data_IF_230831229676
#
_entry.id   IF_230831229676
#
_cell.length_a   1.000
_cell.length_b   1.000
_cell.length_c   1.000
_cell.angle_alpha   90.00
_cell.angle_beta   90.00
_cell.angle_gamma   90.00
#
_symmetry.space_group_name_H-M   'P 1'
#
loop_
_entity.id
_entity.type
_entity.pdbx_description
1 polymer ?
#
# COMPACT_ATOMS: atom_id res chain seq x y z
N UNK A 1 -71.82 -4.17 16.16
CA UNK A 1 -71.41 -3.72 15.21
C UNK A 1 -69.22 -4.27 15.29
N UNK A 2 -68.84 -4.46 14.25
CA UNK A 2 -67.83 -5.60 13.94
C UNK A 2 -66.25 -4.64 14.08
N UNK A 3 -65.12 -5.17 15.98
CA UNK A 3 -63.69 -4.55 15.16
C UNK A 3 -63.06 -4.74 14.83
N UNK A 4 -62.86 -3.96 13.70
CA UNK A 4 -61.75 -4.44 12.51
C UNK A 4 -60.62 -3.71 12.98
N UNK A 5 -59.74 -4.79 13.58
CA UNK A 5 -58.28 -4.56 13.67
C UNK A 5 -57.36 -5.29 14.70
N UNK A 6 -57.48 -6.55 12.77
CA UNK A 6 -56.37 -7.38 13.50
C UNK A 6 -55.69 -7.44 12.02
N UNK A 7 -54.88 -6.35 11.34
CA UNK A 7 -53.72 -6.85 10.62
C UNK A 7 -52.31 -7.42 11.18
N UNK A 8 -53.13 -8.95 10.66
CA UNK A 8 -52.06 -10.04 10.87
C UNK A 8 -50.52 -9.84 10.36
N UNK A 9 -49.72 -9.73 10.99
CA UNK A 9 -48.32 -9.25 11.43
C UNK A 9 -48.04 -10.48 10.43
N UNK A 10 -48.06 -11.31 9.33
CA UNK A 10 -47.36 -12.12 8.98
C UNK A 10 -45.52 -11.63 9.26
N UNK A 11 -45.07 -12.73 10.25
CA UNK A 11 -43.71 -12.79 9.95
C UNK A 11 -42.93 -12.91 8.72
N UNK A 12 -42.16 -11.49 8.21
CA UNK A 12 -41.42 -11.60 7.16
C UNK A 12 -40.49 -12.70 7.29
N UNK A 13 -40.46 -13.87 6.55
CA UNK A 13 -39.61 -14.67 6.26
C UNK A 13 -38.68 -13.99 6.24
N UNK A 14 -37.52 -14.81 7.72
CA UNK A 14 -35.81 -14.28 7.75
C UNK A 14 -35.32 -14.18 6.86
N UNK A 15 -34.54 -13.07 6.96
CA UNK A 15 -34.06 -12.25 5.52
C UNK A 15 -33.76 -13.27 4.57
N UNK A 16 -33.43 -13.15 2.89
CA UNK A 16 -32.08 -13.00 2.10
C UNK A 16 -31.27 -11.73 2.45
N UNK A 17 -31.00 -12.28 4.21
CA UNK A 17 -29.55 -11.49 4.70
C UNK A 17 -28.64 -11.94 3.88
N UNK A 18 -27.99 -11.43 3.08
CA UNK A 18 -27.02 -11.74 2.60
C UNK A 18 -25.98 -12.74 2.81
N UNK A 19 -26.33 -13.67 1.81
CA UNK A 19 -25.18 -14.95 2.04
C UNK A 19 -23.80 -14.55 1.72
N UNK A 20 -23.44 -13.56 2.40
CA UNK A 20 -21.47 -12.88 1.97
C UNK A 20 -21.38 -14.21 1.54
N UNK A 21 -20.57 -14.84 0.78
CA UNK A 21 -19.98 -15.89 0.85
C UNK A 21 -18.56 -15.52 0.90
N UNK A 22 -18.45 -15.77 2.83
CA UNK A 22 -17.11 -15.79 2.78
C UNK A 22 -16.33 -16.16 2.02
N UNK A 23 -14.83 -14.63 1.34
CA UNK A 23 -13.68 -15.37 0.28
C UNK A 23 -13.19 -16.65 1.15
N UNK A 24 -12.67 -17.66 0.19
CA UNK A 24 -12.11 -18.36 0.54
C UNK A 24 -10.79 -18.43 0.79
N UNK A 25 -10.35 -18.86 1.69
CA UNK A 25 -8.77 -18.68 2.39
C UNK A 25 -7.59 -18.32 1.54
N UNK A 26 -7.59 -19.41 0.44
CA UNK A 26 -7.23 -18.90 -1.12
C UNK A 26 -7.60 -17.66 -1.26
N UNK A 27 -8.18 -17.14 -1.86
CA UNK A 27 -8.44 -15.97 -2.10
C UNK A 27 -8.36 -14.27 -1.52
N UNK A 28 -8.45 -14.49 0.10
CA UNK A 28 -7.61 -13.80 1.21
C UNK A 28 -6.68 -13.75 1.02
N UNK A 29 -5.38 -15.52 1.09
CA UNK A 29 -4.32 -14.78 1.00
C UNK A 29 -3.21 -14.75 0.12
N UNK A 30 -4.25 -14.99 -1.44
CA UNK A 30 -4.12 -14.22 -2.77
C UNK A 30 -4.38 -12.84 -2.97
N UNK A 31 -4.94 -12.10 -2.28
CA UNK A 31 -5.18 -10.40 -1.74
C UNK A 31 -3.57 -9.86 -1.40
N UNK A 32 -3.30 -10.86 0.12
CA UNK A 32 -2.41 -10.25 1.09
C UNK A 32 -0.87 -10.02 0.52
N UNK A 33 -0.90 -11.38 -0.63
CA UNK A 33 0.14 -11.79 -1.32
C UNK A 33 0.48 -10.71 -2.44
N UNK A 34 -0.36 -9.77 -2.67
CA UNK A 34 -0.36 -8.84 -3.73
C UNK A 34 0.24 -7.30 -3.30
N UNK A 35 -0.50 -7.52 -1.74
CA UNK A 35 -0.11 -6.17 -1.16
C UNK A 35 1.15 -6.15 -0.58
N UNK A 36 1.86 -7.44 -0.23
CA UNK A 36 3.40 -7.26 0.89
C UNK A 36 4.33 -7.03 -0.83
N UNK A 37 3.76 -6.89 -1.45
CA UNK A 37 5.26 -6.28 -2.87
C UNK A 37 5.28 -5.19 -3.07
N UNK A 38 4.58 -4.16 -2.30
CA UNK A 38 4.14 -2.94 -2.91
C UNK A 38 4.95 -2.30 -1.67
N UNK A 39 6.05 -2.79 -0.72
CA UNK A 39 6.06 -1.84 0.79
C UNK A 39 6.76 -0.19 0.12
N UNK A 40 5.71 0.91 0.52
CA UNK A 40 6.72 1.88 -0.25
C UNK A 40 7.97 2.11 0.22
N UNK A 41 8.60 1.55 1.31
CA UNK A 41 10.19 1.71 1.90
C UNK A 41 10.97 1.32 0.88
N UNK A 42 10.80 -0.17 0.18
CA UNK A 42 11.19 -0.83 -0.98
C UNK A 42 11.24 -0.12 -2.27
N UNK A 43 10.23 0.34 -2.34
CA UNK A 43 9.91 1.50 -3.36
C UNK A 43 10.72 2.66 -3.74
N UNK A 44 11.04 3.74 -2.47
CA UNK A 44 11.91 4.61 -2.36
C UNK A 44 12.89 4.06 -2.06
N UNK A 45 13.48 2.99 -1.95
CA UNK A 45 14.75 2.55 -1.56
C UNK A 45 16.07 2.46 -2.58
N UNK A 46 14.68 1.58 -3.25
CA UNK A 46 15.05 1.28 -5.51
C UNK A 46 15.53 2.24 -6.14
N UNK A 47 14.42 3.26 -6.14
CA UNK A 47 14.15 4.10 -6.69
C UNK A 47 15.77 5.33 -6.72
N UNK A 48 15.94 5.12 -4.85
CA UNK A 48 17.35 5.92 -4.57
C UNK A 48 18.35 5.57 -5.23
N UNK A 49 18.57 4.01 -5.31
CA UNK A 49 19.38 3.14 -5.16
C UNK A 49 19.47 3.57 -7.34
N UNK A 50 18.88 3.64 -7.71
CA UNK A 50 18.45 3.47 -9.40
C UNK A 50 19.06 4.91 -9.32
N UNK A 51 18.66 5.90 -9.07
CA UNK A 51 18.94 7.00 -9.09
C UNK A 51 20.58 7.16 -9.12
N UNK A 52 21.04 7.39 -7.79
CA UNK A 52 22.37 7.41 -7.36
C UNK A 52 23.29 6.59 -7.82
N UNK A 53 23.20 5.11 -8.74
CA UNK A 53 23.54 4.52 -9.52
C UNK A 53 23.96 5.41 -10.77
N UNK A 54 23.13 6.35 -11.43
CA UNK A 54 23.37 7.03 -12.57
C UNK A 54 24.09 8.03 -12.28
N UNK A 55 23.93 9.03 -11.24
CA UNK A 55 24.08 10.33 -11.31
C UNK A 55 25.84 9.82 -10.39
N UNK A 56 25.94 8.74 -10.03
CA UNK A 56 27.44 8.38 -9.88
C UNK A 56 27.71 7.47 -11.13
N UNK A 57 27.74 7.22 -12.23
CA UNK A 57 28.26 6.81 -13.15
C UNK A 57 28.60 8.33 -13.77
N UNK A 58 27.39 9.04 -13.93
CA UNK A 58 27.74 10.28 -14.67
C UNK A 58 29.02 11.63 -13.99
N UNK A 59 28.86 11.30 -12.83
CA UNK A 59 30.35 11.93 -11.92
C UNK A 59 31.19 11.21 -12.27
N UNK A 60 31.59 9.89 -12.63
CA UNK A 60 32.58 9.40 -13.15
C UNK A 60 33.11 9.41 -14.36
N UNK A 61 31.89 9.37 -15.37
CA UNK A 61 31.63 9.51 -17.15
C UNK A 61 32.40 11.04 -17.22
N UNK A 62 32.10 11.75 -16.48
CA UNK A 62 32.78 13.59 -17.18
C UNK A 62 33.01 14.12 -15.24
N UNK A 63 34.57 13.70 -14.68
CA UNK A 63 34.66 14.16 -13.80
C UNK A 63 35.03 15.78 -13.92
N UNK A 64 35.53 16.35 -15.12
CA UNK A 64 36.04 17.68 -15.28
C UNK A 64 35.03 18.79 -15.53
N UNK A 65 33.85 18.15 -16.28
CA UNK A 65 33.23 18.81 -16.56
C UNK A 65 32.08 19.57 -15.41
N UNK A 66 32.18 18.08 -14.20
CA UNK A 66 31.23 18.60 -13.45
C UNK A 66 32.00 19.46 -11.94
N UNK A 67 33.44 19.39 -11.93
CA UNK A 67 33.91 20.14 -10.98
C UNK A 67 34.35 21.89 -11.81
N UNK A 68 34.04 22.24 -13.33
CA UNK A 68 33.93 23.00 -13.75
C UNK A 68 33.25 24.13 -13.43
N UNK A 69 31.66 23.40 -12.98
CA UNK A 69 30.34 23.55 -12.57
C UNK A 69 30.33 24.00 -11.07
N UNK A 70 31.19 23.63 -10.13
CA UNK A 70 30.83 23.84 -8.95
C UNK A 70 31.62 24.00 -8.26
N UNK A 71 32.94 24.73 -8.64
CA UNK A 71 33.49 25.85 -8.13
C UNK A 71 35.05 24.35 -7.48
N UNK A 72 35.22 22.95 -8.24
CA UNK A 72 36.07 22.02 -7.95
C UNK A 72 35.73 20.99 -7.29
N UNK A 73 34.31 20.95 -6.69
CA UNK A 73 33.24 19.71 -6.15
C UNK A 73 32.69 18.98 -6.73
N UNK A 74 33.30 17.98 -6.97
CA UNK A 74 32.92 16.75 -7.54
C UNK A 74 30.60 16.02 -6.92
N UNK A 75 29.96 16.97 -7.45
CA UNK A 75 29.07 16.97 -6.69
C UNK A 75 28.22 16.00 -6.99
N UNK A 76 28.05 15.07 -8.34
CA UNK A 76 27.72 14.05 -8.69
C UNK A 76 28.20 13.12 -7.92
N UNK A 77 29.46 12.80 -7.56
CA UNK A 77 30.21 11.72 -7.10
C UNK A 77 29.35 11.94 -5.70
N UNK A 78 29.62 12.50 -4.62
CA UNK A 78 28.84 12.42 -3.28
C UNK A 78 27.58 12.72 -3.72
N UNK A 79 26.61 13.21 -4.07
CA UNK A 79 25.27 13.16 -3.90
C UNK A 79 24.77 12.06 -4.27
N UNK A 80 25.34 10.79 -5.65
CA UNK A 80 25.00 9.53 -6.17
C UNK A 80 25.34 8.80 -4.78
N UNK A 81 26.35 8.77 -4.17
CA UNK A 81 26.82 8.00 -2.68
C UNK A 81 25.83 8.23 -1.51
N UNK A 82 25.82 9.84 -1.22
CA UNK A 82 24.59 9.88 -0.24
C UNK A 82 23.14 9.24 -0.40
N UNK A 83 23.00 9.12 -1.97
CA UNK A 83 21.65 8.46 -2.74
C UNK A 83 21.95 6.85 -2.02
N UNK A 84 23.11 6.34 -2.68
CA UNK A 84 23.05 4.80 -2.41
C UNK A 84 23.06 4.75 -0.95
N UNK A 85 23.77 5.38 0.10
CA UNK A 85 23.74 4.85 1.60
C UNK A 85 22.05 5.10 2.13
N UNK A 86 21.45 6.12 1.65
CA UNK A 86 20.00 6.32 1.84
C UNK A 86 18.88 5.11 1.20
N UNK A 87 19.54 5.13 0.14
CA UNK A 87 18.52 3.54 -0.65
C UNK A 87 19.16 2.77 0.19
N UNK A 88 20.49 1.90 0.79
CA UNK A 88 20.85 0.77 1.71
C UNK A 88 20.13 1.26 3.09
N UNK A 89 19.93 1.88 3.85
CA UNK A 89 19.37 2.19 4.82
C UNK A 89 17.74 1.72 4.89
N UNK A 90 17.05 2.33 3.84
CA UNK A 90 15.92 1.87 3.54
C UNK A 90 15.41 0.21 3.50
N UNK A 91 16.61 -0.10 2.65
CA UNK A 91 16.78 -1.96 2.16
C UNK A 91 17.32 -2.32 4.15
N UNK A 92 17.61 -2.15 4.48
CA UNK A 92 18.04 -2.72 5.94
C UNK A 92 16.94 -2.46 6.57
N UNK A 93 16.56 -1.23 6.79
CA UNK A 93 15.45 -0.81 7.62
C UNK A 93 13.73 -1.75 7.01
N UNK A 94 13.60 -2.05 5.77
CA UNK A 94 12.47 -2.92 5.32
C UNK A 94 12.98 -4.17 5.83
N UNK A 95 14.01 -4.57 5.92
CA UNK A 95 14.76 -6.21 6.23
C UNK A 95 14.41 -5.94 7.57
N UNK A 96 14.59 -5.34 8.67
CA UNK A 96 14.72 -5.47 10.38
C UNK A 96 13.18 -5.21 10.29
N UNK A 97 12.39 -4.82 9.72
CA UNK A 97 11.08 -4.40 10.48
C UNK A 97 9.87 -4.74 9.43
N UNK A 98 9.79 -5.81 8.58
CA UNK A 98 8.82 -6.08 7.99
C UNK A 98 7.31 -6.11 8.31
N UNK A 99 6.83 -5.42 7.63
CA UNK A 99 5.40 -5.51 7.75
C UNK A 99 4.41 -7.11 7.76
N UNK A 100 3.81 -7.01 9.01
CA UNK A 100 3.07 -8.14 9.40
C UNK A 100 1.88 -8.39 8.27
N UNK A 101 1.81 -9.33 7.55
CA UNK A 101 0.16 -10.01 7.25
C UNK A 101 -0.97 -9.77 7.77
N UNK A 102 -1.05 -9.12 8.68
CA UNK A 102 -2.69 -9.35 9.77
C UNK A 102 -2.81 -7.65 9.35
N UNK A 103 -2.01 -7.07 9.76
CA UNK A 103 -2.13 -5.71 9.70
C UNK A 103 -2.77 -5.59 8.31
N UNK A 104 -2.42 -5.82 7.01
CA UNK A 104 -2.81 -5.76 5.83
C UNK A 104 -4.11 -5.93 5.59
N UNK A 105 -4.22 -7.20 6.13
CA UNK A 105 -5.75 -7.77 6.45
C UNK A 105 -6.84 -7.05 6.75
N UNK A 106 -6.44 -6.87 8.14
CA UNK A 106 -7.32 -5.35 8.79
C UNK A 106 -7.58 -4.30 7.90
N UNK A 107 -6.68 -4.01 7.95
CA UNK A 107 -6.73 -2.80 6.75
C UNK A 107 -7.86 -2.82 5.63
N UNK A 108 -7.61 -3.80 4.93
CA UNK A 108 -8.65 -4.21 3.45
C UNK A 108 -10.44 -4.77 4.42
N UNK A 109 -10.51 -5.71 5.23
CA UNK A 109 -11.61 -5.57 6.01
C UNK A 109 -12.38 -4.50 6.34
N UNK A 110 -11.99 -3.29 7.08
CA UNK A 110 -12.04 -2.51 7.39
C UNK A 110 -12.77 -1.06 6.34
N UNK A 111 -11.82 -1.17 5.18
CA UNK A 111 -12.04 -0.79 4.00
C UNK A 111 -13.23 -1.43 3.62
N UNK A 112 -13.77 -2.44 3.10
CA UNK A 112 -14.90 -3.38 2.89
C UNK A 112 -15.78 -3.32 3.50
N UNK A 113 -15.88 -2.99 4.91
CA UNK A 113 -16.68 -2.38 6.24
C UNK A 113 -17.75 -1.27 5.56
N UNK A 114 -16.32 -0.28 5.58
CA UNK A 114 -17.04 1.19 5.22
C UNK A 114 -17.77 1.35 4.17
N UNK A 115 -17.42 0.39 2.68
CA UNK A 115 -17.97 0.70 1.49
C UNK A 115 -18.97 0.39 1.40
N UNK A 116 -19.90 -0.83 2.44
CA UNK A 116 -20.58 -1.56 2.91
C UNK A 116 -22.03 -0.87 3.64
N UNK A 117 -20.81 0.06 4.43
CA UNK A 117 -21.81 1.41 5.49
C UNK A 117 -22.06 2.17 4.34
N UNK A 118 -21.62 2.57 3.76
CA UNK A 118 -21.64 3.43 2.47
C UNK A 118 -22.52 3.28 1.56
N UNK A 119 -22.58 2.28 1.27
CA UNK A 119 -24.00 1.65 0.25
C UNK A 119 -24.99 1.73 0.91
N UNK A 120 -25.07 1.16 2.55
CA UNK A 120 -26.49 0.71 3.30
C UNK A 120 -26.97 2.48 3.59
N UNK A 121 -26.19 3.46 3.28
CA UNK A 121 -26.94 4.90 3.59
C UNK A 121 -27.24 5.33 1.81
N UNK A 122 -27.08 4.82 1.26
CA UNK A 122 -27.12 5.48 -0.41
C UNK A 122 -28.77 4.96 -0.83
N UNK A 123 -28.85 3.92 -0.65
CA UNK A 123 -29.97 2.68 -0.92
C UNK A 123 -31.45 2.86 -0.31
N UNK A 124 -31.24 3.76 1.14
CA UNK A 124 -32.17 4.09 2.21
C UNK A 124 -33.14 5.35 2.44
#
# INVERSE_FOLDING_TARGET
MSNSNESRHEPMPDGIIEQRVPLSQAEQDAHVRATRRFDLRRIIGALFVLYGAIVLIVGLADPTGDKAKTGGIAINIWTGIGMLIVGGLFFLWDHLRPVPAEDILASYAEEEEDRAAGEGRAEG
#
